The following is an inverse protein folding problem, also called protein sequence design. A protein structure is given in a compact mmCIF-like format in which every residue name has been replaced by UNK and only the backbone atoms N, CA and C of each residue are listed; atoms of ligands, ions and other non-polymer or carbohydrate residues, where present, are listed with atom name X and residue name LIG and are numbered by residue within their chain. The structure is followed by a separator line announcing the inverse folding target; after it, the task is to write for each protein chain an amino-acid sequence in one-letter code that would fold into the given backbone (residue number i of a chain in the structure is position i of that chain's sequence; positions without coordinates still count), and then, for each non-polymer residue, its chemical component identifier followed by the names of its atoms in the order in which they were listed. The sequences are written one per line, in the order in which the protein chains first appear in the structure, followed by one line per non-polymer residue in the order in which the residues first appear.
data_IF_499286832104
#
_entry.id   IF_499286832104
#
_cell.length_a   1.000
_cell.length_b   1.000
_cell.length_c   1.000
_cell.angle_alpha   90.00
_cell.angle_beta   90.00
_cell.angle_gamma   90.00
#
_symmetry.space_group_name_H-M   'P 1'
#
loop_
_entity.id
_entity.type
_entity.pdbx_description
1 polymer ?
#
# COMPACT_ATOMS: atom_id res chain seq x y z
N UNK A 1 -26.63 -62.14 42.89
CA UNK A 1 -25.80 -61.11 42.84
C UNK A 1 -25.19 -60.78 41.43
N UNK A 2 -25.81 -59.82 41.18
CA UNK A 2 -25.49 -59.36 39.54
C UNK A 2 -23.82 -58.16 39.67
N UNK A 3 -23.38 -58.12 39.00
CA UNK A 3 -22.19 -57.21 39.08
C UNK A 3 -22.11 -55.78 38.34
N UNK A 4 -22.03 -54.75 39.41
CA UNK A 4 -21.96 -53.40 39.17
C UNK A 4 -21.02 -53.11 37.93
N UNK A 5 -21.16 -52.47 36.73
CA UNK A 5 -20.46 -51.52 35.55
C UNK A 5 -20.19 -50.59 36.29
N UNK A 6 -18.52 -50.18 36.53
CA UNK A 6 -18.55 -49.02 36.81
C UNK A 6 -17.96 -48.27 35.19
N UNK A 7 -19.31 -47.37 34.77
CA UNK A 7 -19.25 -46.55 33.49
C UNK A 7 -17.48 -45.05 33.98
N UNK A 8 -16.60 -45.66 33.57
CA UNK A 8 -15.71 -44.55 33.06
C UNK A 8 -16.22 -43.65 32.66
N UNK A 9 -16.40 -42.20 32.78
CA UNK A 9 -16.68 -41.28 31.77
C UNK A 9 -15.04 -40.61 31.24
N UNK A 10 -14.58 -40.96 29.82
CA UNK A 10 -13.64 -40.36 29.62
C UNK A 10 -14.12 -38.61 28.69
N UNK A 11 -13.90 -37.82 29.38
CA UNK A 11 -14.21 -36.13 29.09
C UNK A 11 -12.83 -35.76 28.20
N UNK A 12 -13.43 -35.73 27.15
CA UNK A 12 -11.94 -35.37 25.99
C UNK A 12 -12.54 -33.94 26.08
N UNK A 13 -11.46 -32.95 26.67
CA UNK A 13 -11.73 -31.87 25.96
C UNK A 13 -11.13 -31.30 24.71
N UNK A 14 -12.24 -30.97 23.64
CA UNK A 14 -11.97 -30.58 22.72
C UNK A 14 -11.10 -29.04 22.44
N UNK A 15 -10.30 -28.64 22.49
CA UNK A 15 -9.55 -27.48 22.20
C UNK A 15 -9.59 -26.85 21.35
N UNK A 16 -10.45 -25.71 21.05
CA UNK A 16 -10.76 -25.31 19.11
C UNK A 16 -9.61 -24.09 19.58
N UNK A 17 -8.63 -24.47 18.49
CA UNK A 17 -8.30 -23.00 17.93
C UNK A 17 -8.57 -22.45 17.59
N UNK A 18 -9.43 -21.11 17.80
CA UNK A 18 -9.62 -19.82 16.97
C UNK A 18 -8.49 -19.14 16.17
N UNK A 19 -8.43 -19.57 15.12
CA UNK A 19 -7.70 -18.61 14.40
C UNK A 19 -8.52 -17.55 14.25
N UNK A 20 -7.34 -16.40 15.33
CA UNK A 20 -7.63 -14.96 15.02
C UNK A 20 -8.13 -14.51 13.62
N UNK A 21 -8.44 -13.45 12.92
CA UNK A 21 -8.56 -13.26 11.70
C UNK A 21 -7.56 -12.13 11.65
N UNK A 22 -6.85 -12.35 10.60
CA UNK A 22 -5.41 -11.85 10.12
C UNK A 22 -6.04 -10.79 9.53
N UNK A 23 -5.87 -9.72 9.87
CA UNK A 23 -6.79 -8.20 8.91
C UNK A 23 -6.00 -7.98 8.31
N UNK A 24 -5.79 -8.30 6.76
CA UNK A 24 -4.91 -7.28 5.59
C UNK A 24 -4.91 -6.12 5.77
N UNK A 25 -3.59 -5.35 5.53
CA UNK A 25 -3.62 -3.99 5.34
C UNK A 25 -4.32 -4.01 3.94
N UNK A 26 -4.94 -2.77 3.82
CA UNK A 26 -5.48 -1.95 2.43
C UNK A 26 -4.52 -1.14 1.94
N UNK A 27 -4.13 -1.27 0.49
CA UNK A 27 -3.59 0.04 0.23
C UNK A 27 -5.04 0.67 -0.91
N UNK A 28 -4.70 1.75 -0.35
CA UNK A 28 -6.07 2.59 -0.45
C UNK A 28 -5.43 3.63 -1.94
N UNK A 29 -4.63 4.60 -1.57
CA UNK A 29 -4.13 5.51 -2.78
C UNK A 29 -2.69 5.39 -2.61
N UNK A 30 -2.26 6.27 -3.88
CA UNK A 30 -0.54 6.57 -4.14
C UNK A 30 -0.34 8.00 -4.80
N UNK A 31 0.31 8.61 -4.15
CA UNK A 31 0.52 9.66 -5.33
C UNK A 31 2.59 9.60 -5.50
N UNK A 32 2.43 9.85 -6.87
CA UNK A 32 3.90 10.29 -7.29
C UNK A 32 4.53 11.67 -7.23
N UNK A 33 4.99 12.38 -7.08
CA UNK A 33 5.25 13.86 -7.33
C UNK A 33 6.76 14.21 -7.40
N UNK A 34 7.26 15.17 -8.48
CA UNK A 34 8.51 16.12 -8.48
C UNK A 34 8.68 16.38 -7.19
N UNK A 35 10.04 16.37 -7.25
CA UNK A 35 10.57 16.24 -5.67
C UNK A 35 12.41 16.95 -5.87
N UNK A 36 12.49 17.77 -5.00
CA UNK A 36 13.78 17.67 -4.70
C UNK A 36 14.91 17.13 -4.01
N UNK A 37 16.46 17.11 -3.82
CA UNK A 37 17.19 16.18 -3.01
C UNK A 37 16.71 16.19 -1.94
N UNK A 38 16.01 16.55 -0.96
CA UNK A 38 15.79 16.82 0.86
C UNK A 38 13.70 16.10 0.42
N UNK A 39 13.30 16.19 -0.46
CA UNK A 39 11.74 15.72 -0.71
C UNK A 39 10.90 17.02 -0.26
N UNK A 40 10.94 18.03 -0.78
CA UNK A 40 10.60 18.62 -1.23
C UNK A 40 9.48 18.25 -2.22
N UNK A 41 8.25 19.31 -2.83
CA UNK A 41 7.59 19.57 -3.74
C UNK A 41 8.71 20.19 -4.49
N UNK A 42 9.49 19.93 -5.87
CA UNK A 42 9.82 20.57 -6.99
C UNK A 42 9.37 20.32 -8.46
N UNK A 43 9.42 21.43 -9.20
CA UNK A 43 8.18 21.75 -9.84
C UNK A 43 7.38 20.74 -10.31
N UNK A 44 6.19 20.01 -9.84
CA UNK A 44 4.61 20.60 -10.68
C UNK A 44 4.70 19.64 -11.59
N UNK A 45 4.93 18.10 -11.51
CA UNK A 45 4.20 16.69 -11.76
C UNK A 45 3.68 16.07 -10.44
N UNK A 46 2.54 15.65 -10.99
CA UNK A 46 2.12 14.75 -9.86
C UNK A 46 1.16 13.82 -10.63
N UNK A 47 1.49 12.94 -10.07
CA UNK A 47 0.56 11.51 -10.49
C UNK A 47 -0.14 10.78 -9.56
N UNK A 48 -1.30 10.92 -8.98
CA UNK A 48 -2.56 9.93 -8.24
C UNK A 48 -3.34 9.29 -8.89
N UNK A 49 -3.73 7.94 -7.63
CA UNK A 49 -4.81 6.71 -7.43
C UNK A 49 -6.30 7.34 -7.41
N UNK A 50 -6.75 8.70 -7.43
CA UNK A 50 -8.00 9.42 -6.80
C UNK A 50 -8.58 9.71 -8.44
N UNK A 51 -7.80 9.70 -9.59
CA UNK A 51 -7.64 10.76 -10.22
C UNK A 51 -8.68 12.43 -9.84
N UNK A 52 -8.62 13.37 -10.62
CA UNK A 52 -9.34 14.47 -10.07
C UNK A 52 -10.66 14.10 -10.17
N UNK A 53 -11.16 14.15 -8.50
CA UNK A 53 -12.02 13.86 -7.82
C UNK A 53 -13.43 15.02 -8.52
N UNK A 54 -12.69 15.72 -8.61
CA UNK A 54 -13.79 17.47 -8.59
C UNK A 54 -13.43 18.67 -9.30
N UNK A 55 -13.03 18.35 -10.81
CA UNK A 55 -12.09 19.46 -11.34
C UNK A 55 -13.43 19.85 -12.20
N UNK A 56 -14.11 21.38 -11.43
CA UNK A 56 -15.31 22.35 -12.00
C UNK A 56 -15.15 22.06 -13.62
N UNK A 57 -15.64 21.97 -14.82
CA UNK A 57 -15.41 22.00 -15.78
C UNK A 57 -14.22 22.94 -16.32
N UNK A 58 -13.41 23.03 -16.67
CA UNK A 58 -12.63 23.75 -16.90
C UNK A 58 -12.78 24.22 -18.13
N UNK A 59 -13.21 25.80 -18.34
CA UNK A 59 -13.61 26.44 -19.07
C UNK A 59 -13.03 26.20 -20.38
N UNK A 60 -13.11 25.77 -21.85
CA UNK A 60 -12.18 25.10 -22.92
C UNK A 60 -11.44 26.73 -23.09
N UNK A 61 -11.31 27.87 -23.16
CA UNK A 61 -10.21 28.95 -22.72
C UNK A 61 -9.50 29.02 -21.69
N UNK A 62 -9.53 28.19 -20.61
CA UNK A 62 -8.76 27.90 -19.82
C UNK A 62 -7.16 27.26 -20.32
N UNK A 63 -5.67 28.04 -20.24
CA UNK A 63 -4.87 27.41 -21.28
C UNK A 63 -4.15 25.93 -20.35
N UNK A 64 -4.51 26.47 -18.84
CA UNK A 64 -3.68 25.42 -17.80
C UNK A 64 -5.24 24.73 -16.52
N UNK A 65 -4.65 23.55 -17.07
CA UNK A 65 -5.55 22.60 -15.98
C UNK A 65 -4.23 22.58 -14.73
N UNK A 66 -4.72 23.87 -14.15
CA UNK A 66 -3.66 24.70 -13.18
C UNK A 66 -2.86 23.67 -11.87
N UNK A 67 -3.12 22.36 -12.07
CA UNK A 67 -2.56 21.23 -11.33
C UNK A 67 -1.67 20.34 -11.48
N UNK A 68 -1.51 20.31 -12.70
CA UNK A 68 -0.52 19.00 -13.15
C UNK A 68 -0.68 17.69 -12.23
N UNK A 69 -1.92 17.62 -12.41
CA UNK A 69 -2.57 16.70 -11.76
C UNK A 69 -3.12 15.27 -12.71
N UNK A 70 -2.32 14.28 -13.26
CA UNK A 70 -2.92 12.54 -14.10
C UNK A 70 -3.07 11.68 -12.81
N UNK A 71 -3.29 10.50 -13.83
CA UNK A 71 -3.69 9.79 -12.85
C UNK A 71 -2.34 9.04 -13.10
N UNK A 72 -2.45 8.25 -11.70
CA UNK A 72 -1.05 7.05 -11.62
C UNK A 72 -1.58 5.58 -11.87
N UNK A 73 -1.01 5.20 -12.54
CA UNK A 73 -1.98 3.63 -12.70
C UNK A 73 -0.85 2.59 -12.24
N UNK A 74 -1.32 1.60 -11.21
CA UNK A 74 -0.72 0.46 -10.61
C UNK A 74 -0.99 -0.72 -11.48
N UNK A 75 0.30 -1.52 -11.30
CA UNK A 75 -0.27 -3.00 -12.60
C UNK A 75 0.65 -3.87 -11.39
N UNK A 76 -0.20 -5.30 -11.84
CA UNK A 76 0.19 -6.43 -10.96
C UNK A 76 1.52 -6.96 -11.80
N UNK A 77 1.68 -6.33 -13.30
CA UNK A 77 3.25 -6.96 -13.75
C UNK A 77 3.98 -5.87 -13.80
N UNK A 78 5.53 -5.66 -14.39
CA UNK A 78 6.38 -5.13 -13.96
C UNK A 78 6.93 -4.60 -15.64
N UNK A 79 7.12 -3.65 -16.09
CA UNK A 79 7.62 -3.45 -17.85
C UNK A 79 8.97 -4.48 -17.73
N UNK A 80 9.16 -5.04 -19.33
CA UNK A 80 8.64 -4.74 -20.23
C UNK A 80 7.46 -5.80 -20.40
N UNK A 81 6.75 -6.40 -19.59
CA UNK A 81 5.73 -7.21 -19.62
C UNK A 81 4.42 -6.33 -20.31
N UNK A 82 3.29 -6.72 -20.60
CA UNK A 82 2.19 -6.55 -21.08
C UNK A 82 1.59 -6.02 -19.46
N UNK A 83 1.17 -4.67 -19.28
CA UNK A 83 0.90 -4.02 -18.09
C UNK A 83 -0.51 -4.54 -18.01
N UNK A 84 -0.86 -5.62 -16.62
CA UNK A 84 -1.77 -5.89 -16.23
C UNK A 84 -2.52 -5.13 -14.78
N UNK A 85 -2.72 -3.85 -15.25
CA UNK A 85 -3.26 -2.84 -14.51
C UNK A 85 -4.81 -3.11 -13.29
N UNK A 86 -4.50 -2.26 -12.75
CA UNK A 86 -5.11 -2.75 -11.42
C UNK A 86 -6.74 -1.37 -11.24
N UNK A 87 -6.09 -0.67 -11.37
CA UNK A 87 -7.00 0.71 -11.56
C UNK A 87 -6.61 1.14 -13.60
N UNK A 88 -8.04 2.16 -14.18
CA UNK A 88 -7.75 2.68 -15.12
C UNK A 88 -8.57 3.31 -15.32
N UNK A 89 -8.77 3.93 -16.80
CA UNK A 89 -10.01 5.48 -17.11
C UNK A 89 -9.36 6.57 -15.93
N UNK A 90 -10.43 7.46 -15.80
CA UNK A 90 -10.26 8.81 -14.89
C UNK A 90 -11.31 8.81 -13.99
N UNK A 91 -11.46 9.81 -13.09
CA UNK A 91 -12.35 9.63 -12.14
C UNK A 91 -12.24 8.91 -10.94
N UNK A 92 -13.12 8.24 -10.55
CA UNK A 92 -13.74 7.58 -9.17
C UNK A 92 -13.09 5.63 -10.17
N UNK A 93 -12.79 5.80 -11.80
CA UNK A 93 -11.89 4.13 -11.83
C UNK A 93 -10.65 4.09 -11.61
N UNK A 94 -10.04 5.37 -11.02
CA UNK A 94 -8.09 5.29 -10.89
C UNK A 94 -8.16 4.56 -9.65
N UNK A 95 -8.98 4.93 -8.93
CA UNK A 95 -9.33 4.26 -7.52
C UNK A 95 -8.35 3.03 -7.28
N UNK A 96 -7.75 2.77 -6.48
CA UNK A 96 -7.37 1.17 -5.81
C UNK A 96 -7.70 1.19 -5.00
N UNK A 97 -7.85 -0.21 -4.58
CA UNK A 97 -8.16 -1.14 -3.10
C UNK A 97 -7.26 -2.05 -3.55
N UNK A 98 -6.80 -2.58 -2.73
CA UNK A 98 -5.38 -3.45 -2.85
C UNK A 98 -5.78 -4.57 -1.60
N UNK A 99 -5.68 -5.30 -1.24
CA UNK A 99 -5.71 -5.85 -0.03
C UNK A 99 -4.31 -6.43 -0.05
N UNK A 100 -3.44 -6.60 1.36
CA UNK A 100 -1.99 -6.86 1.52
C UNK A 100 -2.01 -7.95 2.49
N UNK A 101 -1.82 -9.31 1.81
CA UNK A 101 -1.78 -10.07 2.90
C UNK A 101 -0.13 -10.01 3.10
N UNK A 102 0.34 -10.97 4.34
CA UNK A 102 1.97 -11.41 4.57
C UNK A 102 2.21 -11.68 3.50
N UNK A 103 3.47 -11.03 3.19
CA UNK A 103 4.71 -11.41 1.20
C UNK A 103 5.10 -9.90 0.88
N UNK A 104 5.51 -10.53 -0.23
CA UNK A 104 6.27 -9.49 -1.29
C UNK A 104 5.29 -8.89 -2.50
N UNK A 105 5.28 -7.93 -2.38
CA UNK A 105 4.41 -7.20 -3.58
C UNK A 105 5.58 -6.16 -4.53
N UNK A 106 5.24 -6.53 -5.52
CA UNK A 106 5.82 -5.73 -6.73
C UNK A 106 4.88 -5.07 -7.93
N UNK A 107 4.83 -3.65 -7.55
CA UNK A 107 3.36 -3.43 -8.79
C UNK A 107 4.63 -2.64 -9.75
N UNK A 108 4.27 -2.46 -11.30
CA UNK A 108 4.57 -1.37 -11.65
C UNK A 108 3.75 0.31 -11.75
N UNK A 109 4.45 0.94 -11.64
CA UNK A 109 3.39 2.27 -12.21
C UNK A 109 3.49 2.89 -13.09
N UNK A 110 2.55 3.44 -13.96
CA UNK A 110 2.63 4.05 -15.20
C UNK A 110 2.03 5.34 -14.94
N UNK A 111 2.27 6.60 -15.30
CA UNK A 111 1.58 7.86 -15.74
C UNK A 111 2.41 8.57 -17.10
N UNK A 112 1.26 9.20 -17.66
CA UNK A 112 1.49 9.92 -18.64
C UNK A 112 2.11 11.24 -18.30
N UNK A 113 2.81 11.67 -19.43
CA UNK A 113 3.78 12.89 -19.56
C UNK A 113 3.12 14.13 -20.80
N UNK A 114 3.37 15.07 -19.70
CA UNK A 114 3.00 16.37 -20.51
C UNK A 114 3.83 17.09 -20.57
N UNK A 115 5.35 16.21 -20.18
CA UNK A 115 6.87 16.75 -20.66
C UNK A 115 7.54 16.25 -21.30
N UNK A 116 8.91 16.76 -22.06
CA UNK A 116 9.96 16.01 -22.78
C UNK A 116 11.16 15.80 -22.09
N UNK A 117 11.18 16.83 -20.91
CA UNK A 117 12.64 16.94 -20.65
C UNK A 117 12.41 16.91 -18.62
N UNK A 118 13.22 15.82 -18.20
CA UNK A 118 13.78 15.74 -16.79
C UNK A 118 15.00 16.68 -16.54
N UNK A 119 14.28 17.17 -15.51
CA UNK A 119 16.14 18.22 -14.72
C UNK A 119 16.78 17.21 -14.38
N UNK A 120 18.51 17.53 -14.44
CA UNK A 120 19.22 16.29 -14.02
C UNK A 120 18.83 16.30 -12.19
N UNK A 121 19.04 17.27 -11.70
CA UNK A 121 18.39 17.41 -10.31
C UNK A 121 17.60 17.11 -9.87
N UNK A 122 16.32 16.53 -10.71
CA UNK A 122 14.93 15.62 -10.27
C UNK A 122 14.91 14.65 -9.39
N UNK A 123 14.34 14.75 -8.29
CA UNK A 123 14.20 13.77 -7.41
C UNK A 123 12.71 13.48 -8.09
N UNK A 124 11.92 12.14 -7.17
CA UNK A 124 10.69 11.99 -7.37
C UNK A 124 10.29 11.31 -6.06
N UNK A 125 9.10 12.35 -5.26
CA UNK A 125 8.16 11.47 -4.17
C UNK A 125 7.70 10.56 -4.42
N UNK A 126 7.29 9.46 -3.62
CA UNK A 126 5.99 9.05 -3.54
C UNK A 126 5.32 8.94 -2.33
N UNK A 127 4.46 9.15 -1.98
CA UNK A 127 3.29 8.71 -0.60
C UNK A 127 2.08 8.05 -1.09
N UNK A 128 2.62 6.73 -0.18
CA UNK A 128 1.34 5.46 -0.10
C UNK A 128 0.20 5.81 1.12
N UNK A 129 -1.13 5.17 0.91
CA UNK A 129 -2.02 5.86 2.13
C UNK A 129 -3.01 4.50 1.77
N UNK A 130 -3.52 4.27 3.53
CA UNK A 130 -3.67 3.07 3.72
C UNK A 130 -4.79 2.84 4.40
N UNK A 131 -5.89 1.78 4.52
CA UNK A 131 -6.67 1.99 5.66
C UNK A 131 -7.82 2.68 4.96
N UNK A 132 -8.18 3.55 4.18
CA UNK A 132 -8.86 4.22 4.09
C UNK A 132 -8.50 5.66 4.05
N UNK A 133 -7.38 5.78 4.83
CA UNK A 133 -6.93 7.54 5.01
C UNK A 133 -6.59 7.64 4.01
N UNK A 134 -6.69 8.58 3.32
CA UNK A 134 -6.50 9.44 1.86
C UNK A 134 -5.93 11.07 2.36
N UNK A 135 -5.66 10.83 3.78
CA UNK A 135 -5.32 12.38 4.24
C UNK A 135 -3.96 11.99 4.74
N UNK A 136 -3.48 11.21 5.08
CA UNK A 136 -2.55 11.20 5.99
C UNK A 136 -1.47 10.06 5.23
N UNK A 137 -0.45 10.37 5.04
CA UNK A 137 0.27 9.13 4.04
C UNK A 137 0.85 8.19 5.52
N UNK A 138 0.89 6.83 5.49
CA UNK A 138 1.30 5.59 5.77
C UNK A 138 2.90 5.59 5.16
N UNK A 139 3.33 5.86 4.00
CA UNK A 139 4.68 5.74 4.35
C UNK A 139 4.74 7.30 3.25
N UNK A 140 6.20 7.20 3.05
CA UNK A 140 6.59 8.27 1.90
C UNK A 140 8.20 8.03 1.53
N UNK A 141 8.52 7.99 0.44
CA UNK A 141 9.42 7.27 -0.05
C UNK A 141 10.07 8.70 -1.32
N UNK A 142 11.24 8.91 -1.11
CA UNK A 142 12.17 9.46 -1.79
C UNK A 142 13.10 9.02 -3.28
N UNK A 143 12.95 9.12 -4.49
CA UNK A 143 13.82 8.33 -5.26
C UNK A 143 14.63 9.48 -6.37
N UNK A 144 15.80 9.32 -6.70
CA UNK A 144 16.64 10.36 -7.48
C UNK A 144 18.22 10.07 -7.40
N UNK A 145 18.79 10.92 -7.68
CA UNK A 145 20.54 11.48 -7.92
C UNK A 145 21.35 10.98 -6.51
N UNK A 146 20.66 11.41 -6.07
CA UNK A 146 21.36 11.46 -4.86
C UNK A 146 20.38 10.56 -3.62
N UNK A 147 19.54 9.96 -4.04
CA UNK A 147 19.47 8.26 -2.64
C UNK A 147 18.38 7.21 -3.96
N UNK A 148 18.83 6.16 -3.74
CA UNK A 148 18.22 5.02 -4.72
C UNK A 148 16.84 5.00 -3.85
N UNK A 149 16.32 4.83 -2.32
CA UNK A 149 15.30 5.13 -1.76
C UNK A 149 15.73 5.55 -0.39
N UNK A 150 15.24 6.85 -0.29
CA UNK A 150 14.69 7.44 1.11
C UNK A 150 13.26 7.63 2.06
N UNK A 151 13.79 8.24 2.99
CA UNK A 151 12.28 8.58 3.70
C UNK A 151 11.91 10.09 3.42
N UNK A 152 10.93 9.97 3.01
CA UNK A 152 10.79 11.06 2.81
C UNK A 152 9.64 11.96 3.54
N UNK A 153 10.19 13.44 4.53
CA UNK A 153 9.27 14.10 5.30
C UNK A 153 8.80 15.07 5.74
N UNK A 154 9.07 15.96 4.61
CA UNK A 154 8.98 17.76 4.55
C UNK A 154 7.54 17.83 4.52
N UNK A 155 7.82 19.04 5.57
CA UNK A 155 6.24 19.91 5.86
C UNK A 155 5.73 20.29 4.52
N UNK A 156 6.30 20.51 3.11
CA UNK A 156 6.12 21.05 2.29
C UNK A 156 6.28 19.96 1.23
N UNK A 157 5.71 18.75 1.10
CA UNK A 157 5.17 17.67 0.29
C UNK A 157 4.26 17.47 -0.44
N UNK A 158 3.64 16.98 -1.50
CA UNK A 158 2.34 17.18 -1.63
C UNK A 158 1.31 16.17 -1.65
N UNK A 159 -0.22 16.60 -1.63
CA UNK A 159 -0.73 15.20 -0.47
C UNK A 159 -1.68 14.79 -2.55
N UNK A 160 -2.35 13.90 -1.98
CA UNK A 160 -2.87 13.25 -3.31
C UNK A 160 -3.63 14.10 -4.06
N UNK A 161 -3.93 15.40 -4.11
CA UNK A 161 -4.25 15.90 -4.70
C UNK A 161 -3.34 17.57 -5.49
N UNK A 162 -2.28 17.35 -5.05
CA UNK A 162 -1.75 18.36 -5.62
C UNK A 162 -1.13 18.96 -5.14
N UNK A 163 -1.60 19.68 -3.87
CA UNK A 163 -1.70 20.45 -3.05
C UNK A 163 -0.30 20.58 -2.39
N UNK A 164 0.51 21.54 -2.55
CA UNK A 164 1.88 22.08 -1.41
C UNK A 164 1.71 22.12 -0.30
N UNK A 165 2.63 22.14 0.73
CA UNK A 165 2.16 22.19 1.91
C UNK A 165 2.02 21.03 3.07
N UNK A 166 1.42 20.11 2.08
CA UNK A 166 1.30 18.73 3.40
C UNK A 166 2.43 17.86 3.50
N UNK A 167 2.50 17.18 5.10
CA UNK A 167 3.40 16.75 5.96
C UNK A 167 3.62 15.23 4.66
N UNK A 168 4.82 15.10 5.28
CA UNK A 168 4.73 13.57 4.29
C UNK A 168 5.14 13.11 5.24
N UNK A 169 5.23 10.95 5.53
CA UNK A 169 4.86 10.42 6.63
C UNK A 169 6.24 10.12 6.97
N UNK A 170 7.44 10.34 6.44
CA UNK A 170 8.86 10.69 7.02
C UNK A 170 9.22 9.13 7.06
N UNK A 171 8.48 8.26 7.05
CA UNK A 171 9.08 7.20 6.99
C UNK A 171 8.73 5.47 5.82
N UNK A 172 9.22 4.71 5.75
CA UNK A 172 9.43 3.50 4.57
C UNK A 172 8.81 2.45 5.14
N UNK A 173 7.92 2.72 6.33
CA UNK A 173 7.31 1.76 7.06
C UNK A 173 5.73 2.48 7.57
N UNK A 174 5.10 1.71 7.08
CA UNK A 174 3.93 1.75 8.25
C UNK A 174 3.00 0.42 8.57
N UNK A 175 2.55 0.60 9.70
CA UNK A 175 1.58 -0.41 10.71
C UNK A 175 0.69 -0.07 11.56
N UNK A 176 -0.41 -1.06 11.09
CA UNK A 176 -1.89 -1.17 11.83
C UNK A 176 -2.30 -2.23 12.07
N UNK A 177 -2.42 -2.66 13.27
CA UNK A 177 -2.66 -3.66 14.60
C UNK A 177 -1.35 -3.99 14.32
N UNK A 178 -1.22 -6.12 13.64
CA UNK A 178 -1.02 -6.48 13.72
C UNK A 178 -0.04 -6.66 12.36
N UNK A 179 0.31 -5.67 11.11
CA UNK A 179 0.58 -5.97 10.26
C UNK A 179 1.34 -4.71 9.81
N UNK A 180 2.87 -5.16 9.49
CA UNK A 180 3.91 -4.15 8.83
C UNK A 180 4.29 -4.34 7.29
N UNK A 181 4.31 -2.85 7.03
CA UNK A 181 3.90 -2.89 5.46
C UNK A 181 5.35 -1.68 5.22
N UNK A 182 6.30 -2.36 5.17
CA UNK A 182 7.44 -1.41 4.33
C UNK A 182 8.10 -1.57 2.64
N UNK A 183 8.35 0.05 2.69
CA UNK A 183 8.60 0.22 1.03
C UNK A 183 9.95 -0.43 1.13
N UNK A 184 10.34 -1.23 0.43
CA UNK A 184 11.79 -1.95 -0.17
C UNK A 184 12.37 -1.34 -1.49
N UNK A 185 11.48 -1.01 -2.25
CA UNK A 185 12.18 -0.51 -3.60
C UNK A 185 10.93 0.85 -4.03
N UNK A 186 11.46 1.87 -4.71
CA UNK A 186 10.79 2.34 -5.42
C UNK A 186 11.82 2.85 -6.61
N UNK A 187 11.00 3.31 -8.11
CA UNK A 187 11.94 3.70 -9.23
C UNK A 187 10.21 4.66 -9.94
N UNK A 188 10.61 5.32 -10.40
CA UNK A 188 9.97 6.67 -11.49
C UNK A 188 10.94 7.44 -12.48
N UNK A 189 10.57 7.13 -13.75
CA UNK A 189 11.64 7.51 -15.03
C UNK A 189 10.62 8.02 -16.39
N UNK A 190 11.15 8.90 -16.74
CA UNK A 190 10.55 9.19 -18.44
C UNK A 190 11.24 7.66 -18.92
N UNK A 191 10.52 6.55 -19.65
CA UNK A 191 10.37 5.67 -20.25
C UNK A 191 10.58 6.45 -21.48
N UNK A 192 10.89 5.29 -23.29
CA UNK A 192 10.58 5.31 -24.36
C UNK A 192 9.68 5.16 -24.60
N UNK A 193 8.79 4.69 -24.01
CA UNK A 193 7.34 4.22 -24.69
C UNK A 193 5.72 5.21 -23.86
N UNK A 194 4.84 4.68 -25.14
CA UNK A 194 3.51 5.75 -24.77
C UNK A 194 2.92 4.17 -24.48
N UNK A 195 2.24 3.66 -23.61
CA UNK A 195 1.77 2.81 -22.95
C UNK A 195 0.37 3.20 -22.17
N UNK A 196 0.64 3.85 -21.58
CA UNK A 196 -0.75 4.53 -20.64
C UNK A 196 -2.04 5.05 -21.76
N UNK A 197 -1.59 5.46 -22.43
CA UNK A 197 -2.75 5.99 -23.56
C UNK A 197 -4.20 4.97 -24.04
N UNK A 198 -3.46 3.96 -24.51
CA UNK A 198 -4.47 2.43 -24.54
C UNK A 198 -5.42 2.39 -23.62
N UNK A 199 -5.20 2.97 -22.38
CA UNK A 199 -5.78 2.57 -20.98
C UNK A 199 -6.23 3.73 -20.34
N UNK A 200 -6.05 4.57 -20.56
CA UNK A 200 -6.04 6.29 -19.91
C UNK A 200 -7.34 6.62 -20.16
N UNK A 201 -7.84 6.33 -20.94
CA UNK A 201 -9.34 7.45 -21.52
C UNK A 201 -10.67 6.66 -21.54
N UNK A 202 -11.91 7.13 -21.43
CA UNK A 202 -13.10 6.36 -21.66
C UNK A 202 -13.28 7.03 -23.05
N UNK A 203 -13.12 6.86 -24.18
CA UNK A 203 -13.09 7.24 -25.71
C UNK A 203 -12.30 6.20 -26.27
N UNK A 204 -12.71 6.01 -27.57
CA UNK A 204 -12.13 5.49 -28.80
C UNK A 204 -10.84 5.44 -28.48
N UNK A 205 -9.63 4.52 -28.64
CA UNK A 205 -8.07 4.11 -28.95
C UNK A 205 -7.66 4.80 -30.03
N UNK A 206 -6.55 6.06 -29.66
CA UNK A 206 -6.00 6.43 -30.58
C UNK A 206 -5.09 5.65 -30.83
N UNK A 207 -5.09 5.07 -32.33
CA UNK A 207 -3.92 4.08 -32.30
C UNK A 207 -2.26 4.59 -32.24
N UNK A 208 -2.16 5.32 -31.97
CA UNK A 208 -0.90 6.29 -31.35
C UNK A 208 -0.30 6.71 -30.38
N UNK A 209 -1.08 6.68 -29.57
CA UNK A 209 -1.10 7.06 -28.04
C UNK A 209 -1.02 8.69 -28.35
N UNK A 210 -0.37 9.71 -26.94
CA UNK A 210 -0.91 11.23 -27.05
C UNK A 210 0.08 11.74 -28.09
N UNK A 211 1.55 10.75 -28.24
CA UNK A 211 2.70 11.02 -29.27
C UNK A 211 3.79 11.52 -28.22
N UNK A 212 3.85 11.29 -27.02
CA UNK A 212 4.70 11.60 -25.97
C UNK A 212 4.81 10.41 -24.78
N UNK A 213 6.39 10.44 -24.43
CA UNK A 213 7.11 9.57 -23.79
C UNK A 213 6.24 9.51 -22.19
N UNK A 214 6.04 8.03 -21.91
CA UNK A 214 5.12 8.31 -20.08
C UNK A 214 6.20 7.94 -19.30
N UNK A 215 5.70 8.52 -18.47
CA UNK A 215 6.45 7.87 -16.94
C UNK A 215 6.39 6.61 -16.55
N UNK A 216 7.01 5.86 -16.41
CA UNK A 216 7.20 4.21 -15.98
C UNK A 216 8.38 3.85 -14.73
N UNK A 217 7.36 3.50 -14.02
CA UNK A 217 8.31 2.89 -12.47
C UNK A 217 8.06 1.71 -12.25
N UNK A 218 8.73 1.19 -10.86
CA UNK A 218 8.03 -0.03 -9.91
C UNK A 218 8.56 0.54 -8.33
N UNK A 219 7.45 -0.26 -7.70
CA UNK A 219 7.39 0.09 -6.34
C UNK A 219 7.28 -1.55 -5.62
N UNK A 220 8.50 -1.74 -4.75
CA UNK A 220 7.83 -3.03 -3.71
C UNK A 220 7.48 -2.51 -2.72
N UNK A 221 6.91 -3.43 -2.13
CA UNK A 221 6.65 -3.70 -0.64
C UNK A 221 6.74 -4.90 -0.06
N UNK A 222 6.89 -4.90 0.93
CA UNK A 222 7.61 -6.04 1.89
C UNK A 222 6.15 -6.39 3.05
N UNK A 223 4.83 -7.22 3.46
CA UNK A 223 4.42 -6.77 4.08
C UNK A 223 4.62 -8.52 5.19
N UNK A 224 4.65 -8.17 6.33
CA UNK A 224 4.72 -9.22 7.82
C UNK A 224 3.76 -8.62 8.68
N UNK A 225 3.14 -10.29 8.83
CA UNK A 225 2.22 -10.04 10.17
C UNK A 225 3.55 -10.01 11.56
N UNK A 226 3.07 -8.64 12.14
CA UNK A 226 3.89 -8.86 13.39
C UNK A 226 2.76 -9.87 14.29
N UNK A 227 3.69 -11.11 15.12
CA UNK A 227 2.89 -11.80 15.78
C UNK A 227 3.84 -11.10 17.05
N UNK A 228 2.83 -10.63 17.74
CA UNK A 228 2.98 -10.38 19.56
C UNK A 228 2.93 -12.23 20.04
N UNK A 229 3.85 -12.19 20.17
CA UNK A 229 3.96 -14.30 20.72
C UNK A 229 3.61 -13.13 22.17
N UNK A 230 2.40 -14.00 22.72
CA UNK A 230 1.88 -13.92 24.17
C UNK A 230 2.59 -15.08 24.58
N UNK A 231 3.52 -14.75 25.54
CA UNK A 231 4.36 -16.01 26.34
C UNK A 231 3.37 -17.21 27.66
N UNK A 232 3.48 -18.22 27.21
CA UNK A 232 2.20 -18.96 27.65
C UNK A 232 2.36 -19.16 29.16
N UNK A 233 2.20 -17.88 29.86
CA UNK A 233 1.94 -17.69 31.08
C UNK A 233 0.51 -18.66 31.56
N UNK A 234 -0.02 -19.09 31.04
CA UNK A 234 -1.82 -19.62 30.90
C UNK A 234 -1.42 -21.16 31.57
N UNK A 235 -0.40 -21.75 30.80
CA UNK A 235 0.19 -23.02 30.76
C UNK A 235 0.30 -23.30 32.32
N UNK A 236 1.18 -22.91 32.45
CA UNK A 236 1.80 -23.00 34.22
C UNK A 236 0.15 -22.99 35.18
N UNK A 237 -0.89 -22.28 35.19
CA UNK A 237 -1.88 -22.12 35.95
C UNK A 237 -3.02 -23.21 35.87
N UNK A 238 -2.85 -23.93 34.69
CA UNK A 238 -4.11 -25.18 34.44
C UNK A 238 -2.94 -26.03 34.96
N UNK A 239 -1.55 -26.24 35.15
CA UNK A 239 -1.17 -27.57 35.69
C UNK A 239 -1.33 -27.75 37.05
N UNK A 240 -1.61 -26.87 37.97
CA UNK A 240 -2.17 -26.55 39.43
C UNK A 240 -3.17 -26.82 39.85
N UNK A 241 -3.98 -26.85 38.94
CA UNK A 241 -5.53 -27.37 38.82
C UNK A 241 -6.09 -28.64 38.93
N UNK A 242 -5.08 -29.69 38.32
CA UNK A 242 -5.38 -31.13 38.30
C UNK A 242 -4.62 -31.95 38.83
N UNK A 243 -4.10 -31.55 40.39
CA UNK A 243 -4.24 -32.25 41.44
C UNK A 243 -5.31 -32.68 42.20
N UNK A 244 -5.53 -34.19 42.18
CA UNK A 244 -6.57 -34.95 42.56
C UNK A 244 -5.87 -35.08 43.88
N UNK A 245 -6.62 -33.61 45.26
CA UNK A 245 -6.85 -34.56 46.62
C UNK A 245 -6.87 -36.15 46.67
N UNK A 246 -5.69 -37.24 46.48
CA UNK A 246 -6.09 -38.22 46.98
C UNK A 246 -6.92 -38.67 48.62
N UNK A 247 -7.42 -37.87 48.80
CA UNK A 247 -7.91 -38.60 50.53
C UNK A 247 -8.75 -39.99 50.56
N UNK A 248 -8.34 -40.89 50.93
CA UNK A 248 -8.94 -42.21 51.55
C UNK A 248 -7.33 -42.69 52.84
N UNK A 249 -8.39 -42.30 53.88
CA UNK A 249 -9.00 -43.15 54.93
C UNK A 249 -8.12 -44.49 55.06
N UNK A 250 -7.84 -44.23 56.81
CA UNK A 250 -7.49 -45.54 57.65
C UNK A 250 -8.68 -45.76 58.25
N UNK A 251 -8.94 -47.34 57.95
CA UNK A 251 -10.09 -47.91 58.71
C UNK A 251 -9.20 -49.18 59.80
N UNK A 252 -9.64 -48.85 61.08
CA UNK A 252 -9.43 -49.83 61.56
C UNK A 252 -10.17 -51.55 61.46
#
# INVERSE_FOLDING_TARGET
MPPRFSHSILATALVALVAAPTQAATLTAGVVFGADSTGNTYPGWTWNTLGQQDDPPVPASSPYDTRNVWNLYLSGTVAPAPPAFINGYNDARTNISVDLAPGTYTFGLYGDSTGADIHPAQHFGLSLYFGGDTTTPGISGLTGPSCALCPAGNANATNLFGDTGSQGANSLTWTDGLVRVTLTDFSWALSRQDTVWAHYHNTPQYPNGNGRLDFVGALTLNVEAIRDVPEPAALTLLGLALLPAVRRHTRR
#
